data_IF_542226065186
#
_entry.id   IF_542226065186
#
_cell.length_a   1.000
_cell.length_b   1.000
_cell.length_c   1.000
_cell.angle_alpha   90.00
_cell.angle_beta   90.00
_cell.angle_gamma   90.00
#
_symmetry.space_group_name_H-M   'P 1'
#
loop_
_entity.id
_entity.type
_entity.pdbx_description
1 polymer ?
#
# COMPACT_ATOMS: atom_id res chain seq x y z
N UNK A 1 -10.11 11.40 10.75
CA UNK A 1 -9.29 11.56 9.61
C UNK A 1 -9.12 10.69 8.73
N UNK A 2 -9.31 10.69 7.54
CA UNK A 2 -9.47 9.38 6.77
C UNK A 2 -7.90 9.48 6.04
N UNK A 3 -7.62 7.92 5.83
CA UNK A 3 -6.64 8.28 4.60
C UNK A 3 -6.63 6.99 3.61
N UNK A 4 -6.27 7.20 2.72
CA UNK A 4 -5.95 6.31 1.81
C UNK A 4 -4.70 6.10 1.22
N UNK A 5 -4.54 4.89 1.95
CA UNK A 5 -3.42 4.15 1.65
C UNK A 5 -2.89 3.39 0.50
N UNK A 6 -3.24 3.46 -0.87
CA UNK A 6 -2.96 3.26 -1.72
C UNK A 6 -3.77 3.88 -2.90
N UNK A 7 -3.14 4.49 -3.76
CA UNK A 7 -3.97 5.92 -4.58
C UNK A 7 -3.10 6.13 -5.86
N UNK A 8 -3.19 5.45 -7.13
CA UNK A 8 -2.58 5.77 -8.57
C UNK A 8 -2.94 6.96 -9.00
N UNK A 9 -3.03 8.36 -7.81
CA UNK A 9 -2.98 9.61 -8.51
C UNK A 9 -2.17 9.91 -9.84
N UNK A 10 -0.95 9.32 -9.57
CA UNK A 10 0.09 10.17 -10.88
C UNK A 10 -0.69 9.06 -12.46
N UNK A 11 -1.27 8.37 -12.43
CA UNK A 11 -2.04 7.77 -13.18
C UNK A 11 -2.76 8.86 -14.37
N UNK A 12 -2.48 8.75 -15.77
CA UNK A 12 -3.22 9.42 -17.00
C UNK A 12 -4.29 10.10 -16.84
N UNK A 13 -5.22 8.90 -16.29
CA UNK A 13 -6.74 8.84 -15.95
C UNK A 13 -6.97 10.30 -15.35
N UNK A 14 -6.01 10.86 -14.48
CA UNK A 14 -6.25 11.76 -13.16
C UNK A 14 -5.73 13.70 -14.21
N UNK A 15 -4.91 12.96 -15.01
CA UNK A 15 -4.21 14.38 -15.57
C UNK A 15 -5.22 15.39 -15.96
N UNK A 16 -6.38 15.37 -16.61
CA UNK A 16 -7.58 16.37 -16.45
C UNK A 16 -7.92 17.22 -15.51
N UNK A 17 -7.76 16.64 -14.26
CA UNK A 17 -8.73 17.08 -13.37
C UNK A 17 -8.46 16.39 -12.24
N UNK A 18 -6.88 16.02 -11.86
CA UNK A 18 -6.40 15.49 -10.78
C UNK A 18 -6.17 16.38 -9.41
N UNK A 19 -6.29 17.98 -9.64
CA UNK A 19 -6.61 18.61 -8.48
C UNK A 19 -7.60 18.91 -7.99
N UNK A 20 -8.43 18.88 -9.03
CA UNK A 20 -10.41 18.68 -8.64
C UNK A 20 -10.26 17.85 -7.70
N UNK A 21 -9.99 16.05 -7.98
CA UNK A 21 -9.80 14.80 -7.07
C UNK A 21 -9.09 14.93 -6.05
N UNK A 22 -8.21 15.55 -5.67
CA UNK A 22 -7.72 15.99 -4.39
C UNK A 22 -8.70 16.72 -3.67
N UNK A 23 -8.81 17.91 -4.34
CA UNK A 23 -10.00 18.78 -3.59
C UNK A 23 -11.84 17.72 -3.02
N UNK A 24 -12.24 16.68 -3.57
CA UNK A 24 -13.39 16.54 -3.68
C UNK A 24 -12.43 15.32 -2.64
N UNK A 25 -11.28 14.46 -2.29
CA UNK A 25 -11.04 13.90 -1.42
C UNK A 25 -10.69 14.59 0.07
N UNK A 26 -10.14 15.82 0.17
CA UNK A 26 -9.95 16.49 0.75
C UNK A 26 -11.55 17.03 1.79
N UNK A 27 -12.62 17.05 0.76
CA UNK A 27 -14.08 17.37 1.06
C UNK A 27 -14.56 16.42 1.73
N UNK A 28 -14.27 15.51 1.42
CA UNK A 28 -14.89 13.43 1.95
C UNK A 28 -14.16 13.57 3.26
N UNK A 29 -12.82 14.23 3.73
CA UNK A 29 -12.54 14.34 5.30
C UNK A 29 -11.28 12.99 5.04
N UNK A 30 -10.48 13.13 3.73
CA UNK A 30 -9.27 12.58 3.40
C UNK A 30 -8.47 13.33 3.71
N UNK A 31 -7.53 13.05 4.61
CA UNK A 31 -6.50 14.00 4.68
C UNK A 31 -4.76 13.36 4.53
N UNK A 32 -4.82 12.02 4.27
CA UNK A 32 -3.72 11.84 3.32
C UNK A 32 -4.04 10.26 2.74
N UNK A 33 -3.16 10.28 1.16
CA UNK A 33 -2.93 9.80 0.24
C UNK A 33 -1.69 9.41 0.32
N UNK A 34 -1.38 7.66 0.09
CA UNK A 34 -0.05 6.93 -0.29
C UNK A 34 -0.12 6.81 -1.84
N UNK A 35 1.12 7.07 -2.36
CA UNK A 35 1.27 7.27 -3.92
C UNK A 35 2.18 5.91 -4.05
N UNK A 36 1.62 4.53 -4.48
CA UNK A 36 2.98 3.84 -4.79
C UNK A 36 3.36 3.78 -6.35
N UNK A 37 4.90 3.71 -6.34
CA UNK A 37 5.37 3.76 -7.86
C UNK A 37 5.19 2.22 -8.19
N UNK A 38 5.13 1.98 -9.62
CA UNK A 38 5.23 0.34 -10.37
C UNK A 38 6.39 0.26 -10.57
N UNK A 39 7.50 1.39 -11.32
CA UNK A 39 8.33 1.60 -11.86
C UNK A 39 9.44 2.92 -11.97
N UNK A 40 10.58 2.84 -12.58
CA UNK A 40 11.24 4.16 -12.08
C UNK A 40 10.40 5.46 -12.86
N UNK A 41 9.65 5.76 -13.99
CA UNK A 41 8.91 6.15 -14.55
C UNK A 41 7.92 7.06 -13.17
N UNK A 42 7.12 6.43 -12.59
CA UNK A 42 6.01 6.66 -11.83
C UNK A 42 6.75 7.21 -10.40
N UNK A 43 8.46 6.46 -10.18
CA UNK A 43 8.89 6.76 -8.85
C UNK A 43 9.20 8.29 -8.78
N UNK A 44 9.56 8.68 -10.07
CA UNK A 44 9.69 10.55 -10.31
C UNK A 44 8.29 11.21 -10.16
N UNK A 45 7.32 10.39 -10.89
CA UNK A 45 6.08 11.18 -10.79
C UNK A 45 4.99 11.47 -9.10
N UNK A 46 5.63 10.43 -8.92
CA UNK A 46 4.57 10.39 -7.00
C UNK A 46 5.76 11.33 -6.32
N UNK A 47 6.92 11.29 -6.21
CA UNK A 47 7.54 12.47 -5.83
C UNK A 47 7.24 13.91 -6.22
N UNK A 48 7.49 13.49 -7.23
CA UNK A 48 6.76 15.33 -7.76
C UNK A 48 5.82 15.83 -7.24
N UNK A 49 4.50 15.06 -7.36
CA UNK A 49 3.31 14.58 -6.76
C UNK A 49 3.48 15.16 -5.19
N UNK A 50 4.39 14.10 -4.34
CA UNK A 50 4.21 14.14 -3.04
C UNK A 50 5.16 16.11 -2.87
N UNK A 51 5.98 16.42 -3.95
CA UNK A 51 6.80 17.87 -3.60
C UNK A 51 5.16 18.97 -3.63
N UNK A 52 4.67 18.95 -4.63
CA UNK A 52 3.41 19.83 -5.08
C UNK A 52 2.15 19.52 -3.83
N UNK A 53 1.91 18.65 -2.61
CA UNK A 53 1.04 18.18 -1.82
C UNK A 53 1.54 18.12 -0.59
N UNK A 54 2.60 18.75 -0.21
CA UNK A 54 3.25 18.20 1.10
C UNK A 54 2.54 18.30 2.64
N UNK A 55 2.94 17.00 3.18
CA UNK A 55 1.87 16.85 4.17
C UNK A 55 0.59 15.79 3.94
N UNK A 56 -0.02 15.77 2.78
CA UNK A 56 -0.96 15.32 2.08
C UNK A 56 -0.78 13.66 1.15
N UNK A 57 0.29 14.18 0.30
CA UNK A 57 0.36 12.88 -0.93
C UNK A 57 2.10 12.20 -0.41
N UNK A 58 1.72 10.96 0.13
CA UNK A 58 2.88 10.52 0.66
C UNK A 58 3.82 9.93 -0.62
N UNK A 59 4.90 9.64 -1.08
CA UNK A 59 5.25 9.07 -2.12
C UNK A 59 5.87 7.01 -1.49
N UNK A 60 6.00 5.86 -2.29
CA UNK A 60 6.48 4.73 -2.03
C UNK A 60 7.14 4.46 -3.19
N UNK A 61 8.18 3.61 -3.10
CA UNK A 61 9.06 2.84 -4.43
C UNK A 61 9.23 1.81 -4.02
N UNK A 62 8.80 1.26 -5.50
CA UNK A 62 8.95 -0.29 -5.66
C UNK A 62 8.64 -0.83 -7.24
N UNK A 63 9.08 -1.69 -8.08
CA UNK A 63 8.81 -2.29 -9.10
C UNK A 63 7.64 -3.70 -9.01
N UNK A 64 6.49 -2.89 -9.69
CA UNK A 64 5.42 -3.58 -9.85
C UNK A 64 5.67 -5.08 -10.12
N UNK A 65 4.73 -6.75 -9.83
CA UNK A 65 5.14 -7.49 -10.38
C UNK A 65 4.86 -7.41 -11.79
N UNK A 66 3.34 -6.93 -12.70
CA UNK A 66 3.53 -6.63 -14.04
C UNK A 66 4.47 -6.10 -14.48
N UNK A 67 4.92 -5.46 -13.93
CA UNK A 67 6.33 -4.33 -14.48
C UNK A 67 7.68 -5.15 -14.67
N UNK A 68 7.88 -6.39 -13.87
CA UNK A 68 8.54 -6.91 -14.20
C UNK A 68 8.50 -7.64 -15.45
N UNK A 69 10.46 -7.09 -16.24
CA UNK A 69 10.55 -7.81 -17.57
C UNK A 69 11.25 -8.20 -17.82
N UNK A 70 11.68 -8.40 -19.31
CA UNK A 70 12.97 -8.64 -19.60
C UNK A 70 14.02 -7.57 -19.13
N UNK A 71 13.67 -6.43 -18.49
CA UNK A 71 14.75 -5.69 -18.44
C UNK A 71 14.97 -5.53 -16.47
N UNK A 72 14.11 -6.05 -15.78
CA UNK A 72 14.00 -5.97 -14.46
C UNK A 72 14.98 -5.74 -13.83
N UNK A 73 15.75 -6.81 -13.57
CA UNK A 73 17.63 -6.01 -12.90
C UNK A 73 18.32 -4.72 -13.56
N UNK A 74 17.87 -4.07 -14.35
CA UNK A 74 18.02 -2.31 -14.89
C UNK A 74 16.97 -1.71 -13.97
N UNK A 75 16.08 -2.06 -14.23
CA UNK A 75 14.94 -1.40 -13.55
C UNK A 75 15.24 -1.11 -11.81
N UNK A 76 15.19 -2.27 -11.19
CA UNK A 76 15.75 -2.32 -9.77
C UNK A 76 16.79 -1.71 -9.49
N UNK A 77 17.89 -1.45 -10.36
CA UNK A 77 19.24 -1.01 -9.99
C UNK A 77 18.95 0.33 -10.05
N UNK A 78 17.95 0.94 -11.16
CA UNK A 78 17.84 2.27 -11.52
C UNK A 78 16.70 2.27 -9.56
N UNK A 79 16.15 1.97 -9.48
CA UNK A 79 15.26 2.42 -8.25
C UNK A 79 15.75 2.39 -6.59
N UNK A 80 16.72 1.08 -6.90
CA UNK A 80 17.77 0.96 -5.80
C UNK A 80 18.83 2.19 -5.76
N UNK A 81 18.98 2.76 -6.50
CA UNK A 81 20.19 4.77 -6.45
C UNK A 81 18.92 5.22 -6.21
N UNK A 82 17.84 5.45 -6.61
CA UNK A 82 16.43 6.29 -6.00
C UNK A 82 16.41 6.36 -5.06
N UNK A 83 16.46 5.63 -4.09
CA UNK A 83 15.96 4.25 -2.94
C UNK A 83 17.07 5.34 -2.09
N UNK A 84 18.12 5.25 -2.17
CA UNK A 84 19.63 5.09 -2.12
C UNK A 84 19.70 7.37 -1.92
N UNK A 85 19.41 8.01 -3.12
CA UNK A 85 19.46 8.93 -3.46
C UNK A 85 18.28 9.62 -2.16
N UNK A 86 17.59 9.47 -1.95
CA UNK A 86 16.31 9.90 -1.05
C UNK A 86 16.14 9.15 0.54
N UNK A 87 17.19 8.12 0.69
CA UNK A 87 16.97 8.02 2.40
C UNK A 87 18.56 8.34 2.45
N UNK A 88 18.53 9.64 3.32
CA UNK A 88 19.50 10.51 3.99
C UNK A 88 20.18 9.37 4.86
N UNK A 89 20.60 8.88 5.01
CA UNK A 89 21.74 8.13 6.45
C UNK A 89 22.12 9.48 6.96
N UNK A 90 21.26 10.23 7.72
CA UNK A 90 22.27 11.46 8.53
C UNK A 90 23.72 10.78 9.11
N UNK A 91 25.00 11.03 8.96
CA UNK A 91 26.04 10.73 9.65
C UNK A 91 26.00 11.87 10.79
N UNK A 92 25.41 10.85 12.12
CA UNK A 92 25.67 12.34 12.99
C UNK A 92 27.08 11.51 13.78
N UNK A 93 27.91 12.79 13.33
CA UNK A 93 29.25 12.72 14.32
C UNK A 93 29.47 12.05 16.05
N UNK A 94 28.33 11.70 16.09
CA UNK A 94 28.45 12.03 17.67
C UNK A 94 28.26 10.78 17.62
N UNK A 95 28.74 9.75 19.08
CA UNK A 95 28.75 8.53 19.53
C UNK A 95 27.34 8.23 20.71
N UNK A 96 26.52 9.06 20.43
CA UNK A 96 24.84 8.27 20.66
C UNK A 96 23.91 8.59 20.30
N UNK A 97 23.43 7.25 20.05
CA UNK A 97 21.89 6.93 19.86
C UNK A 97 21.61 7.22 18.49
N UNK A 98 20.39 5.94 18.03
CA UNK A 98 20.02 5.68 16.49
C UNK A 98 19.84 7.13 15.69
N UNK A 99 20.27 7.31 14.81
CA UNK A 99 20.30 9.00 14.18
C UNK A 99 18.59 8.62 12.82
N UNK A 100 18.39 9.31 13.58
CA UNK A 100 17.13 9.19 12.53
C UNK A 100 17.21 9.54 10.84
N UNK A 101 16.72 8.38 10.20
CA UNK A 101 17.13 8.17 8.88
C UNK A 101 15.91 9.11 8.33
N UNK A 102 16.07 10.18 8.03
CA UNK A 102 15.69 10.95 7.40
C UNK A 102 14.78 10.48 5.45
N UNK A 103 13.77 9.84 5.38
CA UNK A 103 13.82 9.05 4.04
C UNK A 103 12.26 9.68 3.58
N UNK A 104 12.62 10.39 2.07
CA UNK A 104 11.42 10.81 1.57
C UNK A 104 10.12 9.86 0.73
N UNK A 105 10.50 8.92 0.91
CA UNK A 105 9.52 7.62 1.18
C UNK A 105 8.95 6.97 2.18
N UNK A 106 7.87 6.56 2.38
CA UNK A 106 7.19 6.10 3.27
C UNK A 106 7.12 4.45 3.29
N UNK A 107 7.33 3.73 2.06
CA UNK A 107 7.43 2.29 2.01
C UNK A 107 8.13 2.26 1.27
N UNK A 108 8.24 0.39 0.78
CA UNK A 108 8.88 0.24 -0.67
C UNK A 108 7.32 -0.64 -1.27
N UNK A 109 7.11 -0.03 -2.00
CA UNK A 109 6.05 -0.85 -2.46
C UNK A 109 5.75 0.33 -3.89
N UNK A 110 4.90 -0.28 -4.46
CA UNK A 110 4.08 -1.32 -4.67
C UNK A 110 5.03 -2.93 -5.08
N UNK A 111 4.99 -3.59 -4.67
CA UNK A 111 5.71 -4.48 -5.00
C UNK A 111 5.16 -6.42 -4.63
N UNK A 112 5.92 -7.09 -5.22
CA UNK A 112 4.89 -8.36 -4.86
C UNK A 112 4.87 -9.58 -5.99
N UNK A 113 3.67 -10.55 -5.88
CA UNK A 113 3.58 -11.19 -7.67
C UNK A 113 2.52 -11.10 -7.63
N UNK A 114 2.17 -11.31 -9.32
CA UNK A 114 1.32 -11.21 -9.89
C UNK A 114 1.45 -12.45 -10.99
N UNK A 115 0.62 -13.33 -10.70
CA UNK A 115 0.64 -14.99 -11.57
C UNK A 115 -0.80 -14.60 -12.34
N UNK A 116 -1.71 -13.94 -12.20
CA UNK A 116 -2.76 -13.92 -12.89
C UNK A 116 -2.74 -13.43 -14.39
N UNK A 117 -2.40 -12.62 -14.78
CA UNK A 117 -1.97 -12.60 -16.47
C UNK A 117 -1.19 -13.05 -16.73
N UNK A 118 0.07 -13.51 -16.40
CA UNK A 118 1.06 -14.30 -17.14
C UNK A 118 1.59 -14.72 -15.81
N UNK A 119 2.60 -16.38 -16.11
CA UNK A 119 3.88 -16.86 -15.14
C UNK A 119 4.78 -16.59 -15.70
N UNK A 120 5.20 -16.10 -17.33
CA UNK A 120 6.21 -16.08 -17.76
C UNK A 120 7.59 -15.83 -17.09
N UNK A 121 7.36 -14.72 -16.34
CA UNK A 121 8.42 -13.84 -15.60
C UNK A 121 8.30 -13.87 -13.95
N UNK A 122 7.42 -15.71 -13.39
CA UNK A 122 7.60 -16.02 -12.33
C UNK A 122 8.60 -15.99 -11.20
N UNK A 123 9.37 -16.41 -11.96
CA UNK A 123 11.01 -16.57 -11.61
C UNK A 123 11.51 -15.11 -11.53
N UNK A 124 11.62 -14.34 -12.15
CA UNK A 124 11.84 -13.05 -11.97
C UNK A 124 11.15 -12.31 -10.89
N UNK A 125 9.72 -12.24 -11.22
CA UNK A 125 9.13 -11.73 -9.76
C UNK A 125 9.75 -12.26 -8.60
N UNK A 126 10.03 -13.18 -8.43
CA UNK A 126 10.56 -14.17 -7.47
C UNK A 126 11.38 -13.06 -6.61
N UNK A 127 12.45 -12.96 -7.52
CA UNK A 127 13.58 -12.20 -7.22
C UNK A 127 13.88 -11.20 -6.98
N UNK A 128 12.77 -10.44 -8.10
CA UNK A 128 12.58 -8.98 -7.73
C UNK A 128 11.89 -8.32 -6.39
N UNK A 129 10.98 -9.27 -5.83
CA UNK A 129 10.51 -8.96 -4.52
C UNK A 129 11.34 -9.56 -3.61
N UNK A 130 11.77 -10.51 -3.72
CA UNK A 130 12.98 -11.01 -2.64
C UNK A 130 13.93 -10.19 -2.17
N UNK A 131 14.55 -9.22 -3.89
CA UNK A 131 15.28 -8.39 -3.18
C UNK A 131 14.41 -6.75 -2.88
N UNK A 132 13.48 -6.34 -3.33
CA UNK A 132 12.82 -5.75 -2.27
C UNK A 132 12.29 -5.91 -1.02
N UNK A 133 12.03 -6.54 -0.58
CA UNK A 133 12.37 -7.33 1.09
C UNK A 133 13.17 -6.99 1.87
N UNK A 134 14.53 -7.35 1.03
CA UNK A 134 15.75 -7.30 1.41
C UNK A 134 15.97 -5.60 1.63
N UNK A 135 15.50 -4.57 0.72
CA UNK A 135 15.09 -3.09 0.86
C UNK A 135 14.80 -3.26 1.97
N UNK A 136 13.52 -3.38 2.20
CA UNK A 136 12.55 -3.10 3.59
C UNK A 136 13.35 -3.33 4.39
N UNK A 137 13.80 -3.94 4.39
CA UNK A 137 14.56 -4.44 6.16
C UNK A 137 16.20 -3.63 6.39
N UNK A 138 16.62 -3.08 4.96
CA UNK A 138 17.89 -2.21 5.29
C UNK A 138 17.10 -1.59 5.71
N UNK A 139 16.19 -0.33 5.09
CA UNK A 139 15.59 0.89 5.18
C UNK A 139 14.81 1.19 6.39
N UNK A 140 14.18 -0.06 7.13
CA UNK A 140 13.22 -0.05 7.96
C UNK A 140 11.45 0.12 7.23
N UNK A 141 11.88 0.65 5.69
CA UNK A 141 10.50 1.38 5.51
C UNK A 141 9.14 -0.04 5.90
N UNK A 142 8.35 -0.04 5.80
CA UNK A 142 7.10 -0.78 5.64
C UNK A 142 7.12 -1.42 4.16
N UNK A 143 6.46 -2.64 3.64
CA UNK A 143 6.32 -3.45 2.67
C UNK A 143 4.85 -2.57 1.82
N UNK A 144 4.34 -2.06 1.06
CA UNK A 144 3.24 -2.16 0.35
C UNK A 144 3.09 -3.85 -0.77
N UNK A 145 2.18 -4.43 -0.21
CA UNK A 145 2.59 -5.83 -1.00
C UNK A 145 1.25 -5.76 -1.85
N UNK A 146 1.61 -6.06 -2.81
CA UNK A 146 0.69 -6.51 -3.96
C UNK A 146 0.55 -8.29 -4.02
N UNK A 147 -0.59 -8.69 -4.22
CA UNK A 147 -1.36 -10.35 -4.23
C UNK A 147 -2.01 -10.78 -5.21
N UNK A 148 -1.65 -11.70 -6.41
CA UNK A 148 -2.57 -11.96 -6.92
C UNK A 148 -2.22 -13.39 -7.59
N UNK A 149 -3.51 -13.95 -7.26
CA UNK A 149 -3.21 -15.97 -7.49
C UNK A 149 -1.47 -16.05 -7.52
N UNK A 150 -1.38 -15.50 -5.76
CA UNK A 150 0.36 -15.74 -5.24
C UNK A 150 0.61 -16.13 -4.69
N UNK A 151 -0.34 -16.12 -3.17
CA UNK A 151 -0.27 -16.40 -1.79
C UNK A 151 0.78 -17.13 -1.33
N UNK A 152 0.45 -18.51 -1.71
CA UNK A 152 0.79 -19.46 -0.69
C UNK A 152 2.95 -18.98 -1.30
N UNK A 153 3.10 -18.73 -2.87
CA UNK A 153 4.76 -18.33 -2.72
C UNK A 153 4.99 -16.96 -2.31
N UNK A 154 4.01 -16.31 -2.02
CA UNK A 154 4.64 -14.97 -1.30
C UNK A 154 4.69 -15.34 -0.01
N UNK A 155 3.95 -15.82 0.69
CA UNK A 155 3.49 -16.24 1.92
C UNK A 155 5.52 -16.89 2.33
N UNK A 156 5.47 -17.76 1.53
CA UNK A 156 6.94 -19.15 1.28
C UNK A 156 7.91 -18.08 1.61
N UNK A 157 8.23 -16.93 0.76
CA UNK A 157 9.15 -16.53 -0.18
C UNK A 157 9.22 -15.36 1.52
N UNK A 158 8.16 -14.91 1.98
CA UNK A 158 8.47 -13.90 3.08
C UNK A 158 8.99 -14.68 4.42
N UNK A 159 8.23 -15.76 5.48
CA UNK A 159 8.57 -16.59 6.15
C UNK A 159 9.67 -16.56 6.45
N UNK A 160 10.72 -16.70 5.36
CA UNK A 160 12.46 -16.47 6.27
C UNK A 160 12.89 -15.38 6.54
N UNK A 161 11.99 -14.26 6.66
CA UNK A 161 12.61 -12.46 6.74
C UNK A 161 11.35 -11.92 7.73
N UNK A 162 10.75 -13.00 8.50
CA UNK A 162 9.39 -12.55 9.17
C UNK A 162 9.93 -11.59 10.36
N UNK A 163 11.10 -12.54 10.71
CA UNK A 163 11.75 -11.38 12.47
C UNK A 163 12.23 -10.02 11.89
N UNK A 164 12.76 -10.08 10.83
CA UNK A 164 13.16 -8.54 10.66
C UNK A 164 12.53 -7.48 9.93
N UNK A 165 11.63 -7.97 9.20
CA UNK A 165 10.63 -7.09 8.53
C UNK A 165 9.72 -5.83 9.08
N UNK A 166 10.18 -4.59 9.30
CA UNK A 166 9.35 -3.73 9.80
C UNK A 166 8.20 -3.97 9.98
N UNK A 167 7.16 -4.67 8.68
CA UNK A 167 5.76 -4.89 8.95
C UNK A 167 5.60 -4.25 7.42
N UNK A 168 4.19 -4.04 7.13
CA UNK A 168 3.10 -3.88 6.24
C UNK A 168 1.97 -3.65 5.99
N UNK A 169 1.58 -3.65 4.78
CA UNK A 169 0.40 -3.74 4.31
C UNK A 169 0.13 -4.91 3.05
N UNK A 170 -0.62 -5.92 3.22
CA UNK A 170 -1.61 -6.75 2.04
C UNK A 170 -2.10 -5.84 1.70
N UNK A 171 -2.14 -4.70 0.35
CA UNK A 171 -2.65 -3.99 -0.03
C UNK A 171 -4.20 -5.26 -1.03
N UNK A 172 -4.81 -4.59 -1.08
CA UNK A 172 -6.17 -5.45 -1.83
C UNK A 172 -6.62 -6.58 -1.35
N UNK A 173 -6.61 -6.69 -0.52
CA UNK A 173 -7.16 -8.10 -0.13
C UNK A 173 -8.87 -8.58 -0.67
N UNK A 174 -8.76 -9.23 -0.88
CA UNK A 174 -9.79 -9.82 -1.42
C UNK A 174 -10.33 -10.99 -1.33
N UNK A 175 -9.75 -11.93 -0.83
CA UNK A 175 -9.33 -13.44 -0.06
C UNK A 175 -10.51 -13.90 0.90
N UNK A 176 -10.05 -15.13 1.23
CA UNK A 176 -11.68 -15.36 2.12
C UNK A 176 -10.60 -15.63 4.29
N UNK A 177 -11.44 -16.01 4.72
CA UNK A 177 -11.29 -15.82 6.19
C UNK A 177 -9.69 -16.87 6.46
N UNK A 178 -9.23 -17.51 5.62
CA UNK A 178 -8.56 -18.54 5.73
C UNK A 178 -7.09 -18.01 5.48
N UNK A 179 -7.49 -17.56 4.09
CA UNK A 179 -5.80 -16.11 3.58
C UNK A 179 -5.62 -14.93 4.62
N UNK A 180 -7.01 -14.36 5.23
CA UNK A 180 -6.52 -13.62 6.15
C UNK A 180 -6.11 -14.04 7.08
N UNK A 181 -6.47 -15.36 8.01
CA UNK A 181 -6.00 -15.64 9.01
C UNK A 181 -3.79 -15.97 8.83
N UNK A 182 -3.90 -16.86 7.28
CA UNK A 182 -2.35 -16.74 7.29
C UNK A 182 -1.82 -15.76 6.72
N UNK A 183 -2.16 -14.57 6.48
CA UNK A 183 -1.38 -13.31 5.69
C UNK A 183 -1.27 -12.45 7.13
N UNK A 184 -2.06 -12.66 8.12
CA UNK A 184 -1.92 -11.92 9.53
C UNK A 184 -1.28 -12.56 10.76
N UNK A 185 -0.75 -13.83 10.46
CA UNK A 185 0.26 -14.43 10.85
C UNK A 185 1.80 -13.69 11.07
N UNK A 186 1.77 -12.93 9.85
CA UNK A 186 2.93 -11.71 10.14
C UNK A 186 2.41 -11.00 10.64
N UNK A 187 2.95 -10.69 12.16
CA UNK A 187 2.17 -10.18 13.42
C UNK A 187 2.41 -8.35 12.77
N UNK A 188 3.23 -7.87 12.40
CA UNK A 188 3.75 -6.70 11.99
C UNK A 188 2.69 -6.46 10.84
N UNK A 189 2.09 -6.95 10.32
CA UNK A 189 1.41 -6.52 8.60
C UNK A 189 -0.16 -6.46 9.24
N UNK A 190 -0.71 -5.69 8.31
CA UNK A 190 -2.27 -5.18 7.94
C UNK A 190 -2.78 -5.42 6.59
N UNK A 191 -3.94 -5.50 7.03
CA UNK A 191 -4.64 -6.15 5.36
C UNK A 191 -5.28 -4.28 4.79
N UNK A 192 -5.07 -4.35 3.69
CA UNK A 192 -5.65 -3.09 2.73
C UNK A 192 -7.25 -3.29 2.34
N UNK A 193 -8.07 -2.76 2.70
CA UNK A 193 -9.36 -2.99 2.49
C UNK A 193 -9.54 -1.64 1.60
N UNK A 194 -10.43 -2.25 -0.02
CA UNK A 194 -10.67 -1.39 -0.87
C UNK A 194 -12.13 -1.53 -1.58
N UNK A 195 -12.01 -0.96 -2.34
CA UNK A 195 -13.75 -1.00 -3.08
C UNK A 195 -14.55 -2.11 -3.18
N UNK A 196 -13.65 -3.52 -3.35
CA UNK A 196 -14.52 -4.68 -3.41
C UNK A 196 -15.35 -4.98 -2.06
N UNK A 197 -14.87 -4.83 -0.71
CA UNK A 197 -15.84 -5.02 0.35
C UNK A 197 -16.77 -4.39 0.32
N UNK A 198 -17.22 -3.42 -0.46
CA UNK A 198 -18.83 -3.25 -0.95
C UNK A 198 -19.32 -3.64 -1.54
N UNK A 199 -18.87 -4.84 -2.89
CA UNK A 199 -19.78 -5.38 -3.83
C UNK A 199 -20.78 -6.30 -3.49
N UNK A 200 -21.69 -6.54 -3.64
CA UNK A 200 -22.86 -7.46 -3.46
C UNK A 200 -22.27 -9.04 -3.68
N UNK A 201 -21.46 -8.97 -4.85
CA UNK A 201 -21.15 -10.85 -4.59
C UNK A 201 -19.67 -10.79 -3.59
N UNK A 202 -19.12 -9.53 -2.65
CA UNK A 202 -18.10 -10.20 -1.78
C UNK A 202 -18.42 -10.88 -0.52
N UNK A 203 -17.60 -11.53 -0.26
CA UNK A 203 -18.41 -11.64 1.05
C UNK A 203 -17.14 -11.46 2.13
N UNK A 204 -16.38 -10.01 1.56
CA UNK A 204 -15.42 -9.54 2.87
C UNK A 204 -16.36 -8.92 4.14
N UNK A 205 -17.75 -8.15 4.15
CA UNK A 205 -18.34 -8.02 4.70
C UNK A 205 -18.58 -8.87 6.21
N UNK A 206 -18.59 -10.55 5.93
CA UNK A 206 -18.97 -11.45 6.60
C UNK A 206 -17.48 -11.71 7.40
N UNK A 207 -16.55 -12.15 6.25
CA UNK A 207 -15.51 -12.27 6.70
C UNK A 207 -14.23 -12.12 7.74
N UNK A 208 -14.43 -10.66 7.18
CA UNK A 208 -13.58 -9.64 7.57
C UNK A 208 -13.76 -9.53 9.49
N UNK A 209 -15.08 -8.95 9.69
CA UNK A 209 -15.46 -9.31 10.81
C UNK A 209 -15.22 -10.68 12.04
N UNK A 210 -15.47 -11.68 11.27
CA UNK A 210 -15.43 -13.05 11.99
C UNK A 210 -13.54 -13.58 12.00
N UNK A 211 -12.45 -12.84 11.63
CA UNK A 211 -11.15 -13.03 11.60
C UNK A 211 -10.32 -12.00 11.79
N UNK A 212 -10.77 -10.72 11.27
CA UNK A 212 -9.54 -9.93 11.42
C UNK A 212 -10.29 -8.66 12.50
N UNK A 213 -8.74 -8.26 13.37
CA UNK A 213 -9.47 -7.30 14.53
C UNK A 213 -9.21 -5.77 13.40
N UNK A 214 -10.15 -4.92 13.93
CA UNK A 214 -9.82 -3.66 13.59
C UNK A 214 -9.01 -3.00 13.59
N UNK A 215 -7.77 -3.53 14.34
CA UNK A 215 -6.39 -3.19 14.88
C UNK A 215 -5.53 -3.45 13.97
N UNK A 216 -5.64 -4.78 12.81
CA UNK A 216 -5.17 -4.72 11.92
C UNK A 216 -5.86 -4.55 10.35
N UNK A 217 -6.33 -3.68 9.93
CA UNK A 217 -6.88 -3.17 9.07
C UNK A 217 -6.88 -1.56 8.39
N UNK A 218 -6.51 -1.61 7.35
CA UNK A 218 -6.06 0.10 6.93
C UNK A 218 -7.57 0.28 5.50
N UNK A 219 -7.44 1.41 5.12
CA UNK A 219 -8.30 1.64 4.10
C UNK A 219 -7.39 2.03 2.78
N UNK A 220 -8.51 1.83 2.03
CA UNK A 220 -7.38 2.49 0.80
C UNK A 220 -8.04 2.23 -0.42
N UNK A 221 -8.22 2.86 -2.10
CA UNK A 221 -9.45 2.60 -2.69
C UNK A 221 -8.45 2.43 -4.20
N UNK A 222 -7.43 1.86 -4.31
CA UNK A 222 -6.56 1.36 -5.52
C UNK A 222 -7.25 2.13 -6.61
N UNK A 223 -7.34 3.60 -6.30
CA UNK A 223 -7.84 4.00 -7.38
C UNK A 223 -6.58 4.76 -8.65
N UNK A 224 -7.08 4.64 -10.04
CA UNK A 224 -8.46 5.02 -10.41
C UNK A 224 -9.36 3.72 -10.75
N UNK A 225 -9.07 2.60 -9.89
CA UNK A 225 -9.53 1.12 -10.51
C UNK A 225 -10.03 1.00 -9.12
N UNK A 226 -11.37 -0.21 -9.57
CA UNK A 226 -12.52 -1.00 -8.57
C UNK A 226 -13.53 0.18 -7.82
N UNK A 227 -13.49 1.16 -7.96
CA UNK A 227 -14.59 1.40 -7.65
C UNK A 227 -15.44 1.11 -7.02
N UNK A 228 -16.05 1.54 -5.65
CA UNK A 228 -16.84 0.94 -4.62
C UNK A 228 -18.45 1.27 -4.90
N UNK A 229 -19.34 0.43 -4.31
CA UNK A 229 -20.82 0.91 -4.57
C UNK A 229 -21.06 2.11 -3.44
N UNK A 230 -21.66 3.11 -4.45
CA UNK A 230 -22.58 3.38 -5.60
C UNK A 230 -21.85 3.69 -6.86
N UNK A 231 -20.54 3.87 -7.20
CA UNK A 231 -19.73 4.30 -7.94
C UNK A 231 -19.30 3.35 -9.38
N UNK A 232 -19.35 2.41 -8.93
CA UNK A 232 -19.47 0.89 -10.25
C UNK A 232 -19.65 1.65 -11.32
N UNK A 233 -18.69 1.34 -12.05
CA UNK A 233 -18.73 1.55 -14.08
C UNK A 233 -18.01 2.67 -13.74
N UNK A 234 -17.35 3.87 -12.88
CA UNK A 234 -17.00 4.90 -13.05
C UNK A 234 -15.73 4.90 -12.77
N UNK A 235 -14.84 5.67 -12.81
CA UNK A 235 -13.31 5.93 -12.15
C UNK A 235 -13.66 6.15 -11.05
N UNK A 236 -12.71 5.44 -10.69
CA UNK A 236 -12.36 5.11 -8.81
C UNK A 236 -11.75 6.83 -8.50
N UNK A 237 -11.67 7.31 -7.26
CA UNK A 237 -10.92 7.94 -6.80
C UNK A 237 -10.80 8.49 -5.03
N UNK A 238 -9.59 8.87 -4.58
CA UNK A 238 -10.16 8.86 -2.91
C UNK A 238 -10.69 9.38 -2.01
N UNK A 239 -11.37 9.98 -2.57
CA UNK A 239 -12.72 10.52 -1.87
C UNK A 239 -13.54 9.40 -1.67
N UNK A 240 -13.41 8.12 -2.76
CA UNK A 240 -14.60 7.08 -2.62
C UNK A 240 -14.16 6.08 -1.15
N UNK A 241 -13.34 6.44 -0.69
CA UNK A 241 -12.66 5.29 0.36
C UNK A 241 -13.50 5.64 1.65
N UNK A 242 -14.46 7.09 1.77
CA UNK A 242 -15.25 7.04 2.40
C UNK A 242 -16.64 6.10 2.33
N UNK A 243 -16.77 5.44 1.53
CA UNK A 243 -18.17 4.49 0.95
C UNK A 243 -17.16 2.92 1.34
N UNK A 244 -16.28 2.66 1.62
CA UNK A 244 -15.43 1.85 2.12
C UNK A 244 -15.24 1.79 3.37
N UNK A 245 -14.99 3.15 4.12
CA UNK A 245 -15.09 3.09 5.36
C UNK A 245 -16.91 2.55 6.47
N UNK A 246 -17.62 3.43 5.37
CA UNK A 246 -19.18 3.62 5.74
C UNK A 246 -19.50 1.54 5.97
N UNK A 247 -18.92 1.18 4.73
CA UNK A 247 -19.22 -0.02 4.44
C UNK A 247 -18.84 -0.96 6.03
N UNK A 248 -17.48 -0.88 6.41
CA UNK A 248 -16.44 -2.11 7.20
C UNK A 248 -17.36 -1.48 8.54
N UNK A 249 -18.19 -0.02 8.77
CA UNK A 249 -17.91 0.54 10.63
C UNK A 249 -19.32 -0.58 10.30
N UNK A 250 -20.60 -0.68 9.36
CA UNK A 250 -21.52 -1.21 9.34
C UNK A 250 -21.03 -2.88 9.82
N UNK A 251 -20.39 -3.48 8.82
CA UNK A 251 -19.85 -4.62 8.76
C UNK A 251 -19.50 -5.29 10.00
N UNK A 252 -18.59 -4.56 10.95
CA UNK A 252 -18.34 -4.79 12.01
C UNK A 252 -18.93 -4.42 13.04
N UNK A 253 -20.08 -3.53 13.10
CA UNK A 253 -21.16 -3.33 14.09
C UNK A 253 -20.42 -1.89 15.04
N UNK A 254 -19.39 -1.24 14.46
CA UNK A 254 -18.88 0.02 15.39
C UNK A 254 -19.74 1.10 14.32
N UNK A 255 -18.74 2.37 15.28
CA UNK A 255 -19.35 3.94 14.62
C UNK A 255 -18.68 3.98 13.52
N UNK A 256 -18.41 5.04 12.63
CA UNK A 256 -17.88 5.50 11.67
C UNK A 256 -16.42 6.08 12.55
N UNK A 257 -16.62 6.70 13.37
CA UNK A 257 -15.86 7.54 14.40
C UNK A 257 -14.94 6.23 14.46
N UNK A 258 -14.82 5.13 14.92
CA UNK A 258 -14.77 4.39 16.01
C UNK A 258 -13.56 3.23 14.54
N UNK A 259 -14.41 3.09 13.57
CA UNK A 259 -13.47 2.56 12.69
C UNK A 259 -12.40 3.67 11.64
N UNK A 260 -12.91 4.60 11.71
CA UNK A 260 -12.28 5.53 11.54
C UNK A 260 -10.42 5.88 12.38
N UNK A 261 -10.47 6.21 13.85
CA UNK A 261 -9.86 6.22 14.57
C UNK A 261 -8.95 4.85 14.53
N UNK A 262 -9.52 3.73 14.37
CA UNK A 262 -8.81 2.35 14.62
C UNK A 262 -8.17 2.20 13.66
N UNK A 263 -8.09 2.42 12.26
CA UNK A 263 -7.71 2.87 10.74
C UNK A 263 -6.70 3.51 10.51
N UNK A 264 -7.17 4.90 11.49
CA UNK A 264 -5.76 5.98 11.07
C UNK A 264 -4.86 5.42 12.30
N UNK A 265 -5.39 4.80 13.46
CA UNK A 265 -3.64 4.44 14.78
C UNK A 265 -3.09 3.29 13.64
N UNK A 266 -3.61 2.30 13.03
CA UNK A 266 -2.61 1.31 12.28
C UNK A 266 -2.15 1.76 11.14
N UNK A 267 -2.52 2.83 10.52
CA UNK A 267 -1.68 3.42 9.44
C UNK A 267 -0.59 4.06 10.11
N UNK A 268 -0.72 5.11 11.59
CA UNK A 268 0.57 5.85 11.82
C UNK A 268 1.50 4.48 12.59
N UNK A 269 0.72 3.44 13.62
CA UNK A 269 1.45 2.33 13.90
C UNK A 269 2.66 1.54 12.66
N UNK A 270 1.90 1.59 11.45
CA UNK A 270 2.77 0.62 10.39
C UNK A 270 3.83 1.70 9.64
N UNK A 271 3.41 3.14 9.48
CA UNK A 271 4.31 3.74 8.36
C UNK A 271 5.28 4.44 9.76
N UNK A 272 4.92 4.63 10.72
CA UNK A 272 5.47 5.44 11.81
C UNK A 272 5.47 7.29 10.99
N UNK A 273 4.45 7.62 10.72
CA UNK A 273 4.06 8.87 10.09
C UNK A 273 3.28 9.94 11.64
N UNK A 274 3.82 10.67 11.71
CA UNK A 274 3.39 11.81 12.90
C UNK A 274 2.79 13.32 12.41
#
# INVERSE_FOLDING_TARGET
MLIDTHTHLDAEEFDEDRAEVIARAKEAGVGQVFLPAIDVKTTHAVLELSRQYPGYAYPMIGLHPEEVKADWKEQLAALRLLLDEHCVKNVCNSLSTACPVVNDFIAVGEVGLDFYWSREFEHEQLMAFEEQVKWSIETRLPLMIHCRKAQNEMVKLLRPYEKELPGGVFHCFTGNQREAEELLSFERFVLGIGGVATFKSSHLREDLPAVVPLQRLVLETDSPYMAPVPHRGKRNESAYVADVMRTLAAAYQVSEEELTAATYANVQRVFDIR
#
